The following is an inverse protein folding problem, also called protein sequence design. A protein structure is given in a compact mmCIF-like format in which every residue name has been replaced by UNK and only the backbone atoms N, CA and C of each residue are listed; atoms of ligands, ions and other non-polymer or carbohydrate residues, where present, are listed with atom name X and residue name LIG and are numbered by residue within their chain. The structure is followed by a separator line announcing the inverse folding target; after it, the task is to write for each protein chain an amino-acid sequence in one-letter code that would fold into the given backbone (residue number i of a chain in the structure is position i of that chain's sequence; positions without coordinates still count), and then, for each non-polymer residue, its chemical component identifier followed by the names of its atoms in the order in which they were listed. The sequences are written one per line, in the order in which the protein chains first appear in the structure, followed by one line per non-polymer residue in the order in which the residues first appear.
data_IF_990632061373
#
_entry.id   IF_990632061373
#
_cell.length_a   1.000
_cell.length_b   1.000
_cell.length_c   1.000
_cell.angle_alpha   90.00
_cell.angle_beta   90.00
_cell.angle_gamma   90.00
#
_symmetry.space_group_name_H-M   'P 1'
#
loop_
_entity.id
_entity.type
_entity.pdbx_description
1 polymer ?
#
# COMPACT_ATOMS: atom_id res chain seq x y z
N UNK A 1 5.58 -9.17 0.19
CA UNK A 1 4.74 -8.24 1.16
C UNK A 1 4.42 -9.57 2.52
N UNK A 2 4.76 -8.91 3.76
CA UNK A 2 4.65 -9.56 4.84
C UNK A 2 4.08 -9.38 5.78
N UNK A 3 3.08 -10.04 7.12
CA UNK A 3 2.53 -9.46 8.25
C UNK A 3 2.60 -10.22 9.12
N UNK A 4 3.13 -9.50 10.24
CA UNK A 4 3.53 -10.40 11.86
C UNK A 4 2.48 -9.72 12.70
N UNK A 5 1.96 -10.55 13.76
CA UNK A 5 2.30 -9.99 14.88
C UNK A 5 3.55 -10.08 16.12
N UNK A 6 3.50 -9.19 16.44
CA UNK A 6 4.97 -8.52 17.42
C UNK A 6 4.62 -8.73 18.65
N UNK A 7 5.26 -9.80 19.43
CA UNK A 7 4.60 -9.78 20.79
C UNK A 7 5.99 -8.95 21.70
N UNK A 8 5.75 -7.59 22.51
CA UNK A 8 7.13 -7.10 22.97
C UNK A 8 6.74 -6.82 24.44
N UNK A 9 7.64 -6.73 25.38
CA UNK A 9 7.50 -7.25 26.74
C UNK A 9 7.84 -5.54 27.18
N UNK A 10 6.50 -5.58 27.93
CA UNK A 10 6.73 -3.99 28.71
C UNK A 10 5.97 -3.79 30.14
N UNK A 11 6.41 -2.83 30.57
CA UNK A 11 5.91 -2.49 32.04
C UNK A 11 4.27 -2.55 32.11
N UNK A 12 4.27 -3.71 32.69
CA UNK A 12 3.01 -4.01 32.64
C UNK A 12 1.83 -4.78 32.04
N UNK A 13 2.74 -5.89 31.31
CA UNK A 13 2.87 -6.51 30.33
C UNK A 13 3.31 -6.67 28.99
N UNK A 14 2.89 -7.83 28.22
CA UNK A 14 3.30 -8.05 26.77
C UNK A 14 2.50 -6.90 25.75
N UNK A 15 3.02 -6.19 25.29
CA UNK A 15 2.59 -5.36 24.57
C UNK A 15 2.13 -5.67 23.03
N UNK A 16 0.93 -6.60 22.44
CA UNK A 16 0.77 -6.51 21.44
C UNK A 16 1.13 -5.62 19.86
N UNK A 17 1.77 -5.63 18.99
CA UNK A 17 1.61 -4.20 17.93
C UNK A 17 1.86 -5.41 16.52
N UNK A 18 0.93 -4.74 15.50
CA UNK A 18 0.95 -5.71 14.05
C UNK A 18 1.70 -4.82 13.23
N UNK A 19 2.60 -5.78 12.50
CA UNK A 19 3.33 -4.88 11.07
C UNK A 19 3.47 -5.57 10.39
N UNK A 20 3.59 -5.02 9.16
CA UNK A 20 3.23 -5.02 7.90
C UNK A 20 4.28 -4.18 7.49
N UNK A 21 4.68 -5.27 5.95
CA UNK A 21 6.14 -4.67 5.24
C UNK A 21 5.92 -5.02 4.03
N UNK A 22 6.58 -4.32 2.68
CA UNK A 22 6.61 -4.63 1.59
C UNK A 22 7.64 -3.48 0.54
N UNK A 23 7.89 -4.12 -0.51
CA UNK A 23 8.56 -3.74 -1.39
C UNK A 23 8.01 -3.27 -2.47
N UNK A 24 8.23 -2.00 -3.45
CA UNK A 24 7.92 -1.91 -4.93
C UNK A 24 9.11 -1.67 -5.37
N UNK A 25 9.45 -2.14 -7.02
CA UNK A 25 10.50 -1.60 -7.18
C UNK A 25 9.92 -0.76 -8.74
N UNK A 26 10.56 -0.14 -9.63
CA UNK A 26 9.87 0.46 -10.44
C UNK A 26 11.24 1.37 -11.21
N UNK A 27 11.84 1.19 -12.66
CA UNK A 27 12.53 2.01 -13.29
C UNK A 27 11.84 3.72 -13.78
N UNK A 28 12.61 4.68 -13.79
CA UNK A 28 12.00 6.23 -13.66
C UNK A 28 12.22 5.72 -14.98
N UNK A 29 11.00 6.42 -15.95
CA UNK A 29 11.15 6.73 -17.27
C UNK A 29 12.54 7.13 -18.19
N UNK A 30 13.45 8.52 -16.76
CA UNK A 30 14.67 9.24 -17.19
C UNK A 30 15.92 8.26 -17.29
N UNK A 31 15.99 7.05 -16.57
CA UNK A 31 17.19 6.26 -16.27
C UNK A 31 17.85 6.15 -17.61
N UNK A 32 19.18 6.38 -17.32
CA UNK A 32 20.02 5.88 -18.20
C UNK A 32 20.04 4.52 -18.73
N UNK A 33 19.61 3.75 -18.03
CA UNK A 33 19.66 2.26 -18.36
C UNK A 33 18.88 1.90 -19.66
N UNK A 34 17.41 2.72 -19.76
CA UNK A 34 17.00 2.62 -20.88
C UNK A 34 16.75 3.84 -21.81
N UNK A 35 17.51 4.71 -21.51
CA UNK A 35 17.82 6.07 -22.65
C UNK A 35 18.98 5.62 -23.73
N UNK A 36 19.68 4.55 -23.20
CA UNK A 36 20.88 4.12 -24.00
C UNK A 36 20.01 2.92 -25.13
N UNK A 37 19.20 2.88 -25.17
CA UNK A 37 18.68 1.95 -26.92
C UNK A 37 18.58 2.69 -27.64
N UNK A 38 19.33 2.24 -28.73
CA UNK A 38 18.71 3.12 -29.68
C UNK A 38 17.73 2.66 -30.38
N UNK A 39 17.08 3.07 -31.16
CA UNK A 39 15.47 2.56 -31.99
C UNK A 39 16.05 1.99 -33.14
N UNK A 40 17.14 2.34 -33.93
CA UNK A 40 17.56 1.45 -35.24
C UNK A 40 18.68 0.04 -35.00
N UNK A 41 18.39 -0.82 -34.99
CA UNK A 41 19.62 -1.69 -35.60
C UNK A 41 20.63 -1.22 -36.23
N UNK A 42 22.08 -1.16 -36.10
CA UNK A 42 22.92 -1.28 -37.21
C UNK A 42 22.63 -1.94 -38.16
N UNK A 43 22.66 -1.07 -39.56
CA UNK A 43 22.54 -1.59 -40.83
C UNK A 43 23.04 -2.76 -41.20
N UNK A 44 23.71 -3.92 -40.65
CA UNK A 44 24.87 -4.58 -41.36
C UNK A 44 24.25 -5.78 -40.53
N UNK A 45 23.09 -6.14 -40.69
CA UNK A 45 22.07 -7.53 -41.07
C UNK A 45 22.84 -8.47 -40.52
N UNK A 46 23.37 -8.80 -39.33
CA UNK A 46 23.61 -10.20 -38.92
C UNK A 46 22.71 -11.00 -38.11
N UNK A 47 22.32 -11.58 -38.37
CA UNK A 47 21.33 -12.22 -38.03
C UNK A 47 21.29 -13.02 -35.90
N UNK A 48 22.66 -12.80 -35.99
CA UNK A 48 23.13 -13.42 -34.19
C UNK A 48 23.22 -12.13 -33.68
N UNK A 49 23.30 -10.42 -33.89
CA UNK A 49 22.59 -9.90 -32.71
C UNK A 49 21.97 -10.13 -31.89
N UNK A 50 22.09 -11.44 -30.93
CA UNK A 50 20.75 -11.39 -29.61
C UNK A 50 20.99 -10.30 -28.96
N UNK A 51 20.12 -8.70 -29.11
CA UNK A 51 20.48 -8.25 -28.81
C UNK A 51 20.06 -7.86 -26.93
N UNK A 52 20.85 -8.31 -26.17
CA UNK A 52 20.91 -8.38 -24.89
C UNK A 52 21.04 -6.75 -24.32
N UNK A 53 19.39 -6.37 -24.02
CA UNK A 53 19.60 -5.24 -23.78
C UNK A 53 20.16 -5.12 -22.37
N UNK A 54 20.95 -4.11 -22.52
CA UNK A 54 21.46 -3.86 -20.99
C UNK A 54 20.78 -3.62 -19.94
N UNK A 55 19.59 -2.69 -19.68
CA UNK A 55 18.22 -2.54 -19.47
C UNK A 55 17.35 -4.22 -18.66
N UNK A 56 17.39 -4.97 -19.79
CA UNK A 56 17.25 -6.90 -19.34
C UNK A 56 18.43 -7.19 -18.18
N UNK A 57 19.14 -6.69 -17.95
CA UNK A 57 20.91 -7.09 -17.31
C UNK A 57 20.48 -6.50 -15.53
N UNK A 58 20.46 -4.97 -16.01
CA UNK A 58 20.51 -4.47 -14.94
C UNK A 58 18.56 -4.83 -13.98
N UNK A 59 17.40 -5.56 -15.19
CA UNK A 59 16.59 -5.34 -14.22
C UNK A 59 16.57 -7.06 -13.67
N UNK A 60 16.94 -7.98 -14.34
CA UNK A 60 17.34 -8.74 -13.70
C UNK A 60 18.11 -9.21 -11.82
N UNK A 61 18.97 -8.45 -12.65
CA UNK A 61 19.72 -8.29 -11.23
C UNK A 61 19.30 -7.20 -10.09
N UNK A 62 18.64 -6.41 -10.32
CA UNK A 62 17.35 -5.97 -9.25
C UNK A 62 16.06 -7.18 -8.79
N UNK A 63 15.55 -7.84 -9.51
CA UNK A 63 14.78 -8.73 -9.18
C UNK A 63 15.70 -9.90 -8.38
N UNK A 64 16.84 -10.50 -8.88
CA UNK A 64 17.50 -11.12 -8.23
C UNK A 64 18.01 -11.11 -6.54
N UNK A 65 18.65 -9.46 -6.30
CA UNK A 65 18.57 -8.99 -5.16
C UNK A 65 17.22 -8.86 -4.40
N UNK A 66 15.89 -8.09 -4.95
CA UNK A 66 14.79 -8.39 -4.37
C UNK A 66 14.26 -9.99 -4.22
N UNK A 67 14.83 -11.01 -4.57
CA UNK A 67 14.22 -12.38 -4.45
C UNK A 67 15.18 -12.83 -2.73
N UNK A 68 16.16 -11.85 -2.61
CA UNK A 68 16.93 -12.61 -1.51
C UNK A 68 16.34 -11.79 -0.39
N UNK A 69 15.15 -11.13 -0.38
CA UNK A 69 14.63 -10.36 0.92
C UNK A 69 13.88 -12.22 1.34
N UNK A 70 14.04 -11.81 2.71
CA UNK A 70 13.14 -12.87 3.45
C UNK A 70 11.90 -11.84 4.07
N UNK A 71 10.61 -12.48 4.29
CA UNK A 71 9.49 -11.56 4.86
C UNK A 71 9.72 -11.01 6.14
N UNK A 72 10.75 -12.28 7.04
CA UNK A 72 10.89 -11.59 8.29
C UNK A 72 11.91 -10.50 7.89
N UNK A 73 12.55 -9.93 7.19
CA UNK A 73 13.44 -8.85 7.05
C UNK A 73 12.67 -7.23 6.53
N UNK A 74 11.51 -7.87 6.28
CA UNK A 74 10.48 -6.48 5.84
C UNK A 74 9.54 -6.23 6.89
N UNK A 75 9.69 -7.15 8.02
CA UNK A 75 9.12 -7.00 9.21
C UNK A 75 9.86 -6.55 10.47
N UNK A 76 11.11 -6.55 10.24
CA UNK A 76 11.97 -6.64 11.41
C UNK A 76 11.92 -4.85 12.28
N UNK A 77 11.69 -5.02 13.28
CA UNK A 77 11.59 -3.55 13.88
C UNK A 77 13.21 -3.07 13.93
N UNK A 78 13.89 -3.81 13.95
CA UNK A 78 15.58 -3.61 14.00
C UNK A 78 16.31 -3.07 12.57
N UNK A 79 15.77 -3.96 11.63
CA UNK A 79 16.58 -3.93 10.17
C UNK A 79 15.84 -2.40 9.43
N UNK A 80 14.47 -2.21 9.10
CA UNK A 80 13.81 -0.89 9.07
C UNK A 80 14.07 -0.67 7.41
N UNK A 81 13.83 0.39 6.88
CA UNK A 81 13.84 0.22 4.92
C UNK A 81 15.28 0.88 4.55
N UNK A 82 15.44 1.58 5.43
CA UNK A 82 17.19 2.18 5.18
C UNK A 82 17.90 1.44 4.89
N UNK A 83 18.28 0.03 6.12
CA UNK A 83 19.07 -0.84 6.05
C UNK A 83 18.93 -1.58 5.22
N UNK A 84 17.64 -2.09 5.05
CA UNK A 84 17.11 -2.97 4.38
C UNK A 84 17.92 -2.52 2.90
N UNK A 85 17.46 -1.36 2.46
CA UNK A 85 18.10 -1.12 0.80
C UNK A 85 19.85 -1.41 0.71
N UNK A 86 19.94 -0.47 2.16
CA UNK A 86 21.77 -0.75 1.74
C UNK A 86 21.64 -2.05 1.77
N UNK A 87 21.44 -3.37 2.64
CA UNK A 87 22.00 -4.34 2.68
C UNK A 87 21.88 -5.10 0.92
N UNK A 88 20.58 -4.67 0.45
CA UNK A 88 20.77 -4.86 -0.76
C UNK A 88 21.29 -4.01 -2.15
N UNK A 89 21.68 -3.47 -1.87
CA UNK A 89 22.64 -2.51 -3.12
C UNK A 89 23.57 -1.53 -2.73
N UNK A 90 24.09 -2.16 -1.69
CA UNK A 90 25.65 -1.40 -0.84
C UNK A 90 26.75 -1.13 -1.86
N UNK A 91 26.67 -1.93 -2.89
CA UNK A 91 27.88 -2.18 -4.10
C UNK A 91 27.68 -1.12 -5.25
N UNK A 92 26.50 -0.99 -5.28
CA UNK A 92 26.05 -0.18 -6.16
C UNK A 92 25.50 1.53 -5.94
N UNK A 93 25.43 1.51 -4.85
CA UNK A 93 25.35 3.02 -4.04
C UNK A 93 23.86 2.81 -3.94
N UNK A 94 23.09 3.41 -2.44
CA UNK A 94 22.02 3.13 -2.04
C UNK A 94 21.75 4.89 -2.09
N UNK A 95 20.85 5.89 -2.55
CA UNK A 95 20.04 6.98 -2.22
C UNK A 95 18.87 6.90 -1.38
N UNK A 96 18.37 7.01 0.01
CA UNK A 96 17.39 6.94 0.74
C UNK A 96 16.92 8.34 0.84
N UNK A 97 15.68 8.48 0.71
CA UNK A 97 14.66 9.82 0.84
C UNK A 97 14.33 9.56 2.20
N UNK A 98 13.55 10.78 2.77
CA UNK A 98 12.76 10.98 3.97
C UNK A 98 11.48 10.42 3.63
N UNK A 99 11.04 8.99 4.58
CA UNK A 99 9.68 8.73 4.64
C UNK A 99 8.25 9.36 4.55
N UNK A 100 7.47 8.74 4.01
CA UNK A 100 6.45 9.40 4.46
C UNK A 100 5.50 8.80 5.33
N UNK A 101 4.79 9.41 6.26
CA UNK A 101 4.57 8.59 7.62
C UNK A 101 3.22 8.01 7.00
N UNK A 102 2.82 6.43 6.97
CA UNK A 102 1.66 6.12 6.89
C UNK A 102 0.49 5.87 8.06
N UNK A 103 -0.07 6.41 7.79
CA UNK A 103 -1.29 6.26 8.92
C UNK A 103 -2.93 5.74 9.01
N UNK A 104 -4.02 4.54 9.33
CA UNK A 104 -5.13 4.28 8.98
C UNK A 104 -5.41 5.36 9.67
N UNK A 105 -6.32 6.43 8.42
CA UNK A 105 -7.11 7.72 8.15
C UNK A 105 -8.26 7.49 7.48
N UNK A 106 -9.55 6.88 7.99
CA UNK A 106 -10.48 6.99 7.20
C UNK A 106 -10.80 8.32 7.02
N UNK A 107 -11.87 9.08 6.20
CA UNK A 107 -12.60 10.32 5.79
C UNK A 107 -13.92 10.15 6.53
N UNK A 108 -14.42 9.18 7.13
CA UNK A 108 -15.54 8.77 7.26
C UNK A 108 -16.14 9.16 8.61
N UNK A 109 -17.51 9.55 9.20
CA UNK A 109 -17.94 10.92 10.42
C UNK A 109 -19.23 10.29 10.10
N UNK A 110 -19.51 10.47 11.14
CA UNK A 110 -21.17 10.10 11.42
C UNK A 110 -22.03 11.60 10.78
N UNK A 111 -21.33 12.31 11.03
CA UNK A 111 -22.10 13.59 10.37
C UNK A 111 -22.26 13.37 8.59
N UNK A 112 -20.94 12.90 8.00
CA UNK A 112 -21.09 12.46 6.93
C UNK A 112 -22.13 11.28 6.09
N UNK A 113 -21.88 10.62 6.99
CA UNK A 113 -23.09 9.15 7.08
C UNK A 113 -24.17 10.01 7.05
N UNK A 114 -24.63 10.46 8.14
CA UNK A 114 -26.14 11.26 8.26
C UNK A 114 -26.44 12.02 7.13
N UNK A 115 -25.66 12.82 6.98
CA UNK A 115 -25.63 13.56 5.31
C UNK A 115 -26.22 13.07 4.17
N UNK A 116 -25.41 12.33 3.82
CA UNK A 116 -26.42 11.04 3.04
C UNK A 116 -27.68 10.72 2.97
N UNK A 117 -28.08 10.02 4.52
CA UNK A 117 -29.41 9.55 4.90
C UNK A 117 -30.59 10.67 5.13
N UNK A 118 -29.99 11.83 5.76
CA UNK A 118 -30.98 13.37 5.07
C UNK A 118 -31.48 13.12 3.85
N UNK A 119 -30.61 12.67 2.84
CA UNK A 119 -31.41 12.81 1.59
C UNK A 119 -32.12 11.39 0.85
N UNK A 120 -32.26 10.73 1.43
CA UNK A 120 -32.93 9.83 1.43
C UNK A 120 -34.53 10.26 1.76
N UNK A 121 -35.45 9.32 1.22
CA UNK A 121 -37.09 9.67 1.01
C UNK A 121 -36.93 8.58 2.21
N UNK A 122 -38.49 9.35 2.51
CA UNK A 122 -39.31 8.20 3.70
C UNK A 122 -39.13 6.72 3.32
N UNK A 123 -39.55 6.42 2.04
CA UNK A 123 -39.81 5.14 1.91
C UNK A 123 -38.36 4.37 2.05
N UNK A 124 -36.97 5.10 1.44
CA UNK A 124 -35.48 4.85 1.52
C UNK A 124 -35.47 4.41 3.38
N UNK A 125 -35.35 5.35 3.58
CA UNK A 125 -35.47 5.13 5.22
C UNK A 125 -36.12 4.04 5.87
N UNK A 126 -37.57 4.04 5.75
CA UNK A 126 -38.25 2.92 6.11
C UNK A 126 -37.27 1.17 5.37
N UNK A 127 -37.34 1.10 4.36
CA UNK A 127 -36.19 0.21 3.90
C UNK A 127 -34.80 -0.08 4.24
N UNK A 128 -34.49 0.99 4.67
CA UNK A 128 -33.21 0.91 5.39
C UNK A 128 -32.97 0.66 7.05
N UNK A 129 -34.17 0.43 7.52
CA UNK A 129 -34.81 0.40 8.75
C UNK A 129 -34.42 -1.43 8.96
N UNK A 130 -33.36 -1.60 10.14
CA UNK A 130 -33.42 -3.08 10.48
C UNK A 130 -33.70 -3.33 11.82
N UNK A 131 -34.25 -4.26 12.38
CA UNK A 131 -33.91 -4.67 14.18
C UNK A 131 -34.84 -3.04 15.09
N UNK A 132 -35.23 -1.70 14.16
CA UNK A 132 -35.10 -0.59 14.47
C UNK A 132 -34.04 0.21 14.75
N UNK A 133 -33.28 -0.12 13.81
CA UNK A 133 -31.97 0.88 13.70
C UNK A 133 -31.35 0.91 12.27
N UNK A 134 -30.67 1.98 11.76
CA UNK A 134 -30.31 2.27 10.55
C UNK A 134 -28.65 1.60 10.78
N UNK A 135 -28.02 0.72 10.57
CA UNK A 135 -26.81 0.23 10.42
C UNK A 135 -26.00 0.42 9.41
N UNK A 136 -25.20 1.34 9.38
CA UNK A 136 -24.11 1.68 8.20
C UNK A 136 -22.59 1.69 8.71
N UNK A 137 -21.96 0.27 7.93
CA UNK A 137 -21.10 -0.11 7.66
C UNK A 137 -20.17 0.70 6.63
N UNK A 138 -18.85 1.30 7.18
CA UNK A 138 -18.26 2.07 6.02
C UNK A 138 -17.13 0.86 5.29
N UNK A 139 -17.51 0.96 3.83
CA UNK A 139 -16.76 -0.05 3.30
C UNK A 139 -15.38 0.56 2.90
N UNK A 140 -14.57 1.25 3.73
CA UNK A 140 -13.24 1.53 3.56
C UNK A 140 -12.75 1.53 4.68
N UNK A 141 -12.78 1.64 6.01
CA UNK A 141 -12.72 1.27 7.45
C UNK A 141 -13.26 0.57 8.42
N UNK A 142 -14.37 -0.24 7.59
CA UNK A 142 -15.07 -1.08 8.79
C UNK A 142 -15.77 -0.67 9.81
N UNK A 143 -15.51 0.96 9.87
CA UNK A 143 -16.15 1.25 11.24
C UNK A 143 -17.76 1.39 11.03
N UNK A 144 -18.75 1.14 12.47
CA UNK A 144 -19.94 1.20 11.91
C UNK A 144 -20.50 1.93 12.87
N UNK A 145 -21.98 2.57 11.94
CA UNK A 145 -22.40 3.77 12.51
C UNK A 145 -23.89 3.66 13.12
N UNK A 146 -24.43 3.38 13.75
CA UNK A 146 -25.49 3.74 13.94
C UNK A 146 -26.75 4.39 14.61
N UNK A 147 -27.55 4.58 13.59
CA UNK A 147 -28.83 5.44 13.56
C UNK A 147 -30.24 5.29 13.94
N UNK A 148 -30.83 6.17 14.94
CA UNK A 148 -32.56 6.27 15.02
C UNK A 148 -33.29 6.81 14.05
N UNK A 149 -34.03 5.74 13.03
CA UNK A 149 -35.03 6.35 11.77
C UNK A 149 -35.81 6.99 12.32
N UNK A 150 -36.22 7.72 13.64
CA UNK A 150 -36.83 8.85 14.24
C UNK A 150 -35.65 10.17 13.99
N UNK A 151 -34.46 10.10 14.16
CA UNK A 151 -33.40 11.14 13.34
C UNK A 151 -34.05 11.39 11.76
N UNK A 152 -34.75 10.93 11.14
CA UNK A 152 -34.89 11.19 9.54
C UNK A 152 -36.24 11.51 9.19
N UNK A 153 -37.11 10.97 10.32
CA UNK A 153 -38.91 11.25 10.29
C UNK A 153 -39.01 12.08 9.51
N UNK A 154 -38.19 13.49 9.72
CA UNK A 154 -39.08 14.75 9.93
C UNK A 154 -38.95 15.21 8.40
N UNK A 155 -38.01 14.88 7.98
CA UNK A 155 -37.85 15.29 6.19
C UNK A 155 -39.09 15.01 5.17
N UNK A 156 -39.89 16.04 5.40
CA UNK A 156 -40.94 15.51 4.38
C UNK A 156 -41.05 16.94 3.35
#
# INVERSE_FOLDING_TARGET
LSVTKLLTPGIGGAREQWRAGGILAQFLPQSSERMRVPDLPGGDGDPREDIHHPADNSWQELLALLGTIEPTELIDPTIGAERLLYRLFHEHGVRVFGGVPVADQCSCSREKIRGILEGFSADEIKDSTEDGGIHVACEFCSKQYDFDPAEFAAAQ
#
